data_IF_897216279410
#
_entry.id   IF_897216279410
#
_cell.length_a   1.000
_cell.length_b   1.000
_cell.length_c   1.000
_cell.angle_alpha   90.00
_cell.angle_beta   90.00
_cell.angle_gamma   90.00
#
_symmetry.space_group_name_H-M   'P 1'
#
loop_
_entity.id
_entity.type
_entity.pdbx_description
1 polymer ?
#
# COMPACT_ATOMS: atom_id res chain seq x y z
N UNK A 1 -28.43 19.32 -37.67
CA UNK A 1 -28.18 18.86 -36.91
C UNK A 1 -27.56 17.80 -36.85
N UNK A 2 -26.79 17.87 -35.56
CA UNK A 2 -25.28 16.96 -35.16
C UNK A 2 -26.32 15.86 -34.70
N UNK A 3 -26.05 14.78 -35.33
CA UNK A 3 -26.32 12.88 -34.47
C UNK A 3 -25.02 12.66 -33.95
N UNK A 4 -25.16 12.65 -32.60
CA UNK A 4 -24.07 12.22 -31.84
C UNK A 4 -24.20 10.64 -31.91
N UNK A 5 -23.29 10.20 -32.66
CA UNK A 5 -22.58 8.74 -32.39
C UNK A 5 -22.40 8.46 -31.33
N UNK A 6 -23.17 7.77 -30.71
CA UNK A 6 -23.52 7.20 -29.32
C UNK A 6 -22.50 5.85 -29.85
N UNK A 7 -21.06 6.28 -29.45
CA UNK A 7 -20.00 4.98 -29.40
C UNK A 7 -20.45 3.87 -28.31
N UNK A 8 -21.45 2.77 -28.37
CA UNK A 8 -21.60 1.93 -28.14
C UNK A 8 -20.93 0.79 -28.79
N UNK A 9 -19.59 0.86 -28.11
CA UNK A 9 -18.26 -0.56 -28.25
C UNK A 9 -19.21 -1.32 -27.30
N UNK A 10 -20.12 -2.25 -27.62
CA UNK A 10 -20.69 -3.51 -27.12
C UNK A 10 -19.35 -3.92 -27.33
N UNK A 11 -18.25 -4.73 -26.14
CA UNK A 11 -17.09 -5.58 -26.72
C UNK A 11 -17.78 -6.39 -26.96
N UNK A 12 -17.62 -7.33 -28.38
CA UNK A 12 -17.33 -8.61 -28.68
C UNK A 12 -17.79 -9.85 -27.91
N UNK A 13 -18.59 -11.17 -27.72
CA UNK A 13 -18.70 -11.95 -26.94
C UNK A 13 -16.90 -12.47 -26.96
N UNK A 14 -16.42 -12.62 -25.66
CA UNK A 14 -15.04 -13.38 -26.13
C UNK A 14 -14.75 -14.91 -25.35
N UNK A 15 -13.72 -15.42 -25.69
CA UNK A 15 -13.66 -16.71 -25.26
C UNK A 15 -13.06 -17.11 -23.65
N UNK A 16 -14.43 -17.54 -22.84
CA UNK A 16 -14.36 -17.42 -21.44
C UNK A 16 -12.88 -17.32 -20.83
N UNK A 17 -11.81 -18.15 -21.64
CA UNK A 17 -10.68 -18.01 -21.41
C UNK A 17 -9.90 -16.90 -20.96
N UNK A 18 -10.13 -15.79 -21.96
CA UNK A 18 -9.87 -14.74 -22.15
C UNK A 18 -10.05 -13.64 -20.31
N UNK A 19 -11.11 -14.30 -19.95
CA UNK A 19 -11.45 -13.77 -18.22
C UNK A 19 -11.20 -14.67 -17.59
N UNK A 20 -11.05 -15.87 -17.34
CA UNK A 20 -10.01 -16.35 -17.03
C UNK A 20 -8.22 -16.72 -16.37
N UNK A 21 -7.82 -15.86 -17.48
CA UNK A 21 -6.64 -15.53 -17.81
C UNK A 21 -6.16 -13.97 -17.00
N UNK A 22 -7.34 -13.20 -17.44
CA UNK A 22 -6.67 -12.05 -16.63
C UNK A 22 -7.18 -12.25 -15.60
N UNK A 23 -8.26 -12.60 -14.77
CA UNK A 23 -8.39 -13.03 -13.01
C UNK A 23 -7.22 -13.41 -12.78
N UNK A 24 -6.57 -14.42 -13.63
CA UNK A 24 -5.31 -15.41 -13.11
C UNK A 24 -4.18 -14.51 -13.03
N UNK A 25 -3.78 -13.15 -14.18
CA UNK A 25 -3.07 -12.08 -14.23
C UNK A 25 -3.06 -11.30 -13.12
N UNK A 26 -4.61 -11.22 -12.32
CA UNK A 26 -4.61 -10.04 -11.99
C UNK A 26 -4.92 -10.44 -10.13
N UNK A 27 -4.91 -11.81 -9.99
CA UNK A 27 -4.41 -12.65 -8.87
C UNK A 27 -3.10 -12.73 -8.52
N UNK A 28 -2.07 -12.78 -9.33
CA UNK A 28 -0.64 -12.94 -9.11
C UNK A 28 -0.32 -11.20 -8.98
N UNK A 29 -0.85 -10.61 -9.66
CA UNK A 29 -0.33 -8.98 -9.64
C UNK A 29 -0.76 -8.62 -8.47
N UNK A 30 -2.04 -9.10 -7.66
CA UNK A 30 -2.15 -8.56 -6.51
C UNK A 30 -1.45 -9.51 -5.33
N UNK A 31 -0.94 -10.61 -5.48
CA UNK A 31 0.27 -11.72 -4.64
C UNK A 31 1.12 -10.80 -4.39
N UNK A 32 1.88 -10.26 -5.83
CA UNK A 32 3.21 -9.59 -6.22
C UNK A 32 2.90 -7.72 -5.60
N UNK A 33 1.97 -7.82 -5.72
CA UNK A 33 1.80 -6.16 -4.80
C UNK A 33 1.72 -6.44 -3.19
N UNK A 34 1.17 -7.62 -2.86
CA UNK A 34 1.20 -7.45 -1.01
C UNK A 34 2.70 -8.12 -0.68
N UNK A 35 3.39 -8.85 -1.41
CA UNK A 35 4.89 -9.32 -1.30
C UNK A 35 5.69 -7.62 -1.24
N UNK A 36 5.50 -7.29 -2.18
CA UNK A 36 6.19 -5.81 -2.17
C UNK A 36 5.92 -4.98 -1.00
N UNK A 37 4.45 -5.35 -0.47
CA UNK A 37 3.88 -4.16 0.82
C UNK A 37 4.77 -4.26 1.81
N UNK A 38 5.04 -5.56 2.13
CA UNK A 38 5.32 -6.49 3.03
C UNK A 38 6.76 -6.09 3.19
N UNK A 39 7.24 -6.30 2.31
CA UNK A 39 9.02 -5.76 2.32
C UNK A 39 8.77 -4.63 2.44
N UNK A 40 8.03 -3.70 2.01
CA UNK A 40 8.23 -2.23 2.38
C UNK A 40 8.05 -1.64 3.65
N UNK A 41 7.69 -2.49 4.68
CA UNK A 41 7.20 -2.42 5.95
C UNK A 41 7.91 -3.19 6.77
N UNK A 42 7.96 -4.59 6.75
CA UNK A 42 8.99 -5.03 7.50
C UNK A 42 10.32 -4.82 7.79
N UNK A 43 11.26 -5.44 6.75
CA UNK A 43 12.47 -4.84 6.90
C UNK A 43 12.92 -3.73 7.26
N UNK A 44 12.11 -2.58 7.31
CA UNK A 44 12.31 -1.11 7.45
C UNK A 44 11.82 -0.97 9.15
N UNK A 45 10.86 -1.45 8.98
CA UNK A 45 10.59 -1.55 10.85
C UNK A 45 11.38 -1.77 11.68
N UNK A 46 12.11 -3.09 11.36
CA UNK A 46 13.23 -3.73 12.53
C UNK A 46 14.31 -2.58 12.38
N UNK A 47 14.67 -1.94 11.64
CA UNK A 47 15.91 -1.42 11.88
C UNK A 47 15.47 0.42 12.39
N UNK A 48 14.17 1.02 11.84
CA UNK A 48 13.95 1.97 13.00
C UNK A 48 13.93 1.97 14.01
N UNK A 49 13.65 1.01 14.66
CA UNK A 49 13.79 0.24 16.30
C UNK A 49 15.20 0.57 17.18
N UNK A 50 15.96 -0.25 15.83
CA UNK A 50 17.46 -0.29 16.01
C UNK A 50 17.91 1.35 15.79
N UNK A 51 17.73 2.28 15.00
CA UNK A 51 17.90 3.57 15.44
C UNK A 51 17.16 4.43 16.27
N UNK A 52 16.52 4.17 16.49
CA UNK A 52 15.69 5.17 17.95
C UNK A 52 16.67 4.87 19.42
N UNK A 53 16.81 3.52 19.00
CA UNK A 53 17.67 2.70 20.54
C UNK A 53 18.97 3.79 20.27
N UNK A 54 19.78 3.68 19.44
CA UNK A 54 21.04 4.41 18.93
C UNK A 54 20.80 6.33 19.01
N UNK A 55 19.68 6.58 18.48
CA UNK A 55 19.29 8.05 18.93
C UNK A 55 19.30 8.38 20.48
N UNK A 56 18.28 7.32 21.35
CA UNK A 56 18.11 7.56 22.67
C UNK A 56 19.88 7.38 23.79
N UNK A 57 20.45 6.81 23.25
CA UNK A 57 21.84 6.67 24.09
C UNK A 57 22.93 7.94 23.45
N UNK A 58 22.53 8.49 21.74
CA UNK A 58 23.36 9.47 21.37
C UNK A 58 22.44 11.18 22.55
N UNK A 59 21.35 11.09 22.87
CA UNK A 59 20.50 11.76 23.59
C UNK A 59 21.35 11.66 25.36
N UNK A 60 21.25 10.89 25.10
CA UNK A 60 21.76 10.52 26.82
C UNK A 60 23.36 11.21 27.26
N UNK A 61 24.32 10.88 26.07
CA UNK A 61 25.73 11.44 25.96
C UNK A 61 25.40 12.65 25.16
N UNK A 62 24.51 13.55 25.10
CA UNK A 62 24.36 15.06 25.04
C UNK A 62 25.07 15.24 23.35
N UNK A 63 24.83 13.94 22.37
CA UNK A 63 25.58 14.08 21.58
C UNK A 63 24.14 14.27 20.12
N UNK A 64 23.82 15.92 20.26
CA UNK A 64 22.92 16.26 19.33
C UNK A 64 23.12 15.59 17.84
N UNK A 65 24.07 15.82 17.68
CA UNK A 65 24.93 15.84 16.30
C UNK A 65 24.27 14.42 15.53
N UNK A 66 24.80 13.36 16.28
CA UNK A 66 25.16 12.21 16.08
C UNK A 66 23.17 11.64 16.16
N UNK A 67 22.41 11.66 17.14
CA UNK A 67 21.23 12.18 17.24
C UNK A 67 20.57 12.63 16.04
N UNK A 68 20.76 13.62 15.85
CA UNK A 68 19.89 14.07 14.32
C UNK A 68 20.45 13.34 13.18
N UNK A 69 21.55 12.68 12.88
CA UNK A 69 22.10 11.82 11.78
C UNK A 69 21.37 10.85 12.08
N UNK A 70 20.91 10.16 13.10
CA UNK A 70 20.04 8.76 13.09
C UNK A 70 18.95 9.38 12.63
N UNK A 71 18.35 10.15 13.31
CA UNK A 71 16.54 11.00 12.72
C UNK A 71 16.68 11.00 11.65
N UNK A 72 17.41 11.58 10.98
CA UNK A 72 17.50 11.91 9.33
C UNK A 72 17.29 10.47 8.69
N UNK A 73 18.38 9.76 8.64
CA UNK A 73 18.34 8.27 8.49
C UNK A 73 17.34 7.48 8.63
N UNK A 74 16.57 7.63 9.95
CA UNK A 74 15.41 6.70 9.39
C UNK A 74 14.68 7.81 8.86
N UNK A 75 14.37 8.85 8.71
CA UNK A 75 13.08 9.94 7.98
C UNK A 75 13.37 9.13 6.33
N UNK A 76 14.52 9.39 6.01
CA UNK A 76 14.99 8.56 4.50
C UNK A 76 13.96 7.09 4.31
N UNK A 77 14.54 6.54 5.57
CA UNK A 77 13.93 5.10 5.46
C UNK A 77 12.20 5.16 5.28
N UNK A 78 11.84 5.81 6.33
CA UNK A 78 10.16 6.17 6.83
C UNK A 78 9.55 6.55 5.17
N UNK A 79 10.26 7.30 4.51
CA UNK A 79 9.87 7.85 3.02
C UNK A 79 9.83 6.93 2.08
N UNK A 80 10.92 6.32 1.94
CA UNK A 80 10.88 4.93 0.78
C UNK A 80 9.56 4.26 1.06
N UNK A 81 9.82 3.70 2.06
CA UNK A 81 8.27 2.69 2.85
C UNK A 81 7.34 2.88 2.23
N UNK A 82 6.85 4.75 2.56
CA UNK A 82 5.50 5.57 1.99
C UNK A 82 5.84 5.03 0.62
N UNK A 83 6.67 5.72 -0.24
CA UNK A 83 6.73 5.49 -1.99
C UNK A 83 6.51 4.36 -2.13
N UNK A 84 7.37 3.24 -1.74
CA UNK A 84 6.72 1.63 -2.02
C UNK A 84 5.42 1.50 -2.06
N UNK A 85 4.64 1.54 -0.82
CA UNK A 85 3.32 1.18 -0.20
C UNK A 85 2.49 2.00 -1.69
N UNK A 86 2.41 3.57 -2.11
CA UNK A 86 2.27 4.22 -2.60
C UNK A 86 2.16 3.66 -4.75
N UNK A 87 3.18 3.04 -4.69
CA UNK A 87 3.48 2.97 -5.59
C UNK A 87 2.79 1.14 -6.13
N UNK A 88 2.26 0.64 -4.86
CA UNK A 88 1.89 -1.01 -5.00
C UNK A 88 0.32 -0.16 -5.16
N UNK A 89 -0.04 0.28 -4.04
CA UNK A 89 -1.45 1.40 -4.50
C UNK A 89 -1.94 1.30 -5.60
N UNK A 90 -1.26 2.07 -6.27
CA UNK A 90 -1.56 2.44 -7.94
C UNK A 90 -1.68 0.65 -8.80
N UNK A 91 -0.53 0.05 -8.12
CA UNK A 91 -0.85 -1.31 -9.41
C UNK A 91 -2.59 -1.99 -8.69
N UNK A 92 -2.39 -2.00 -7.52
CA UNK A 92 -3.80 -2.85 -6.65
C UNK A 92 -5.39 -2.02 -6.94
N UNK A 93 -5.47 -0.36 -7.65
CA UNK A 93 -6.19 0.01 -8.06
C UNK A 93 -6.33 -0.35 -9.39
N UNK A 94 -4.87 -0.95 -10.18
CA UNK A 94 -5.29 -1.15 -11.46
C UNK A 94 -5.64 -2.78 -11.49
N UNK A 95 -5.55 -3.81 -10.47
CA UNK A 95 -6.15 -4.47 -10.35
C UNK A 95 -7.59 -4.80 -10.06
N UNK A 96 -7.73 -4.02 -9.35
CA UNK A 96 -9.17 -3.47 -9.03
C UNK A 96 -10.19 -3.44 -10.14
N UNK A 97 -9.67 -2.34 -10.87
CA UNK A 97 -10.36 -2.37 -12.32
C UNK A 97 -10.47 -2.83 -12.96
N UNK A 98 -9.97 -4.04 -13.04
CA UNK A 98 -9.43 -5.25 -14.02
C UNK A 98 -10.42 -5.95 -13.71
N UNK A 99 -11.08 -6.82 -12.28
CA UNK A 99 -11.52 -7.45 -11.71
C UNK A 99 -13.09 -7.32 -11.61
N UNK A 100 -13.15 -5.67 -11.13
CA UNK A 100 -14.53 -4.98 -11.70
C UNK A 100 -15.22 -5.17 -13.20
N UNK A 101 -13.89 -4.94 -13.89
CA UNK A 101 -14.81 -4.89 -15.74
C UNK A 101 -15.51 -6.38 -15.62
N UNK A 102 -14.48 -7.62 -14.89
CA UNK A 102 -14.65 -8.56 -15.65
C UNK A 102 -15.92 -9.17 -14.49
N UNK A 103 -16.31 -8.79 -13.57
CA UNK A 103 -17.70 -9.05 -12.97
C UNK A 103 -18.51 -8.08 -13.93
N UNK A 104 -18.49 -6.78 -14.21
CA UNK A 104 -19.76 -6.16 -15.27
C UNK A 104 -19.73 -7.22 -16.51
N UNK A 105 -19.00 -7.96 -17.35
CA UNK A 105 -18.88 -8.94 -18.54
C UNK A 105 -20.96 -9.39 -18.25
N UNK A 106 -21.60 -8.97 -19.05
CA UNK A 106 -22.76 -10.09 -18.77
C UNK A 106 -22.46 -11.78 -19.24
N UNK A 107 -23.66 -12.32 -18.34
CA UNK A 107 -23.04 -13.77 -18.99
C UNK A 107 -23.57 -14.38 -20.17
N UNK A 108 -23.69 -14.07 -21.09
CA UNK A 108 -24.05 -14.33 -22.14
C UNK A 108 -22.77 -13.80 -22.94
N UNK A 109 -22.03 -12.67 -22.66
CA UNK A 109 -20.61 -12.69 -23.61
C UNK A 109 -19.45 -14.05 -22.85
N UNK A 110 -19.65 -14.98 -22.34
CA UNK A 110 -18.64 -15.73 -22.32
C UNK A 110 -19.21 -16.86 -23.39
N UNK A 111 -18.16 -16.97 -23.92
CA UNK A 111 -18.57 -17.85 -25.47
C UNK A 111 -16.90 -19.19 -25.11
N UNK A 112 -18.03 -20.30 -25.30
CA UNK A 112 -17.14 -21.82 -25.11
C UNK A 112 -16.40 -21.50 -26.01
N UNK A 113 -14.83 -22.16 -25.70
CA UNK A 113 -13.93 -22.46 -26.92
C UNK A 113 -14.35 -23.86 -27.30
N UNK A 114 -15.00 -24.55 -26.62
CA UNK A 114 -15.56 -26.27 -26.87
C UNK A 114 -17.00 -26.60 -26.19
N UNK A 115 -18.39 -26.94 -26.65
CA UNK A 115 -18.91 -27.56 -26.06
C UNK A 115 -20.18 -26.12 -25.50
N UNK A 116 -20.83 -26.44 -24.78
CA UNK A 116 -21.70 -25.54 -24.01
C UNK A 116 -21.02 -25.08 -22.20
N UNK A 117 -20.57 -24.33 -21.81
CA UNK A 117 -20.28 -24.10 -20.66
C UNK A 117 -21.23 -23.95 -19.57
N UNK A 118 -21.59 -24.76 -18.85
CA UNK A 118 -22.93 -24.41 -17.80
C UNK A 118 -22.84 -23.41 -16.82
N UNK A 119 -24.01 -23.03 -16.62
CA UNK A 119 -24.33 -21.78 -16.27
C UNK A 119 -24.23 -21.34 -14.64
N UNK A 120 -23.95 -22.59 -14.17
CA UNK A 120 -23.15 -23.07 -12.58
C UNK A 120 -21.94 -22.46 -12.73
N UNK A 121 -20.87 -23.10 -13.76
CA UNK A 121 -19.65 -22.88 -14.25
C UNK A 121 -18.93 -21.35 -14.06
N UNK A 122 -20.12 -20.80 -14.76
CA UNK A 122 -19.87 -18.96 -14.79
C UNK A 122 -20.34 -18.35 -13.74
N UNK A 123 -21.55 -19.22 -13.17
CA UNK A 123 -21.79 -18.43 -11.63
C UNK A 123 -20.82 -18.19 -10.44
N UNK A 124 -19.96 -19.64 -10.75
CA UNK A 124 -18.92 -20.15 -9.29
C UNK A 124 -17.61 -18.84 -10.04
N UNK A 125 -16.67 -18.95 -10.79
CA UNK A 125 -16.27 -18.22 -11.53
C UNK A 125 -16.28 -16.42 -10.99
N UNK A 126 -17.94 -15.99 -11.28
CA UNK A 126 -17.70 -14.39 -11.07
C UNK A 126 -17.79 -14.29 -9.37
N UNK A 127 -18.28 -15.38 -8.78
CA UNK A 127 -18.09 -15.56 -7.90
C UNK A 127 -16.65 -15.85 -6.68
N UNK A 128 -15.87 -16.48 -7.04
CA UNK A 128 -14.43 -16.81 -6.91
C UNK A 128 -13.70 -14.85 -7.53
N UNK A 129 -14.33 -14.28 -8.52
CA UNK A 129 -13.94 -13.18 -9.30
C UNK A 129 -14.04 -11.88 -8.05
N UNK A 130 -15.58 -12.24 -7.38
CA UNK A 130 -15.81 -11.27 -6.53
C UNK A 130 -15.38 -11.43 -5.23
N UNK A 131 -14.96 -12.55 -4.48
CA UNK A 131 -13.96 -12.49 -3.59
C UNK A 131 -12.26 -11.90 -3.85
N UNK A 132 -11.83 -12.19 -4.59
CA UNK A 132 -10.71 -11.79 -5.03
C UNK A 132 -10.83 -10.30 -5.32
N UNK A 133 -11.94 -9.75 -5.71
CA UNK A 133 -12.00 -8.30 -5.60
C UNK A 133 -11.79 -7.53 -4.28
N UNK A 134 -13.17 -8.51 -3.62
CA UNK A 134 -13.14 -8.31 -1.96
C UNK A 134 -11.94 -8.51 -1.10
N UNK A 135 -10.73 -9.05 -1.46
CA UNK A 135 -9.72 -9.43 -1.19
C UNK A 135 -9.18 -8.45 -1.36
N UNK A 136 -8.39 -7.76 -2.85
CA UNK A 136 -8.29 -6.64 -3.45
C UNK A 136 -8.20 -5.56 -2.92
N UNK A 137 -9.38 -4.91 -2.54
CA UNK A 137 -10.47 -3.65 -1.63
C UNK A 137 -9.78 -3.49 -0.79
N UNK A 138 -9.99 -4.94 0.35
CA UNK A 138 -9.78 -5.06 1.56
C UNK A 138 -8.07 -4.59 1.42
N UNK A 139 -7.33 -4.94 0.73
CA UNK A 139 -5.67 -4.61 0.59
C UNK A 139 -5.72 -3.71 0.36
N UNK A 140 -6.38 -2.47 -0.34
CA UNK A 140 -6.33 -0.97 -0.46
C UNK A 140 -6.45 -0.16 0.84
N UNK A 141 -7.18 -0.37 1.57
CA UNK A 141 -7.62 -0.17 3.18
C UNK A 141 -6.82 -0.43 3.88
N UNK A 142 -6.00 -1.37 3.67
CA UNK A 142 -5.04 -1.51 4.91
C UNK A 142 -4.05 -1.18 4.24
N UNK A 143 -3.53 -0.72 3.29
CA UNK A 143 -2.21 0.00 2.71
C UNK A 143 -2.71 1.79 2.37
N UNK A 144 -4.09 1.96 3.04
CA UNK A 144 -4.55 3.36 3.36
C UNK A 144 -4.29 3.65 5.00
N UNK A 145 -4.31 2.63 5.66
CA UNK A 145 -4.15 2.51 7.44
C UNK A 145 -2.75 2.60 7.42
N UNK A 146 -2.25 2.15 6.91
CA UNK A 146 -0.58 2.07 6.86
C UNK A 146 0.48 2.82 6.38
N UNK A 147 0.20 3.64 5.28
CA UNK A 147 0.05 5.15 5.20
C UNK A 147 -0.29 6.27 5.61
N UNK A 148 -1.18 6.13 6.67
CA UNK A 148 -1.61 7.09 7.31
C UNK A 148 -0.36 7.08 8.59
N UNK A 149 0.08 6.07 9.19
CA UNK A 149 0.59 5.80 10.42
C UNK A 149 2.30 6.40 9.93
N UNK A 150 2.72 5.82 8.64
CA UNK A 150 4.23 6.39 7.97
C UNK A 150 3.92 7.55 7.73
N UNK A 151 3.28 8.34 7.39
CA UNK A 151 2.89 9.72 7.33
C UNK A 151 3.19 10.36 8.51
N UNK A 152 2.56 10.03 9.47
CA UNK A 152 3.26 10.29 10.76
C UNK A 152 3.82 10.36 11.58
N UNK A 153 4.66 9.02 11.42
CA UNK A 153 6.02 9.20 11.12
C UNK A 153 7.08 9.87 10.98
N UNK A 154 6.58 10.55 9.58
CA UNK A 154 7.37 11.23 8.96
C UNK A 154 7.46 12.54 8.86
N UNK A 155 6.08 12.83 9.86
CA UNK A 155 5.97 14.10 10.09
C UNK A 155 6.88 14.60 11.39
N UNK A 156 6.37 13.35 12.14
CA UNK A 156 7.21 13.38 13.72
C UNK A 156 8.87 13.72 13.29
N UNK A 157 9.07 13.06 12.33
CA UNK A 157 10.72 12.96 12.07
C UNK A 157 10.74 14.20 11.24
N UNK A 158 10.36 15.13 10.44
CA UNK A 158 10.61 16.15 9.97
C UNK A 158 9.81 17.10 11.01
N UNK A 159 9.66 17.22 12.32
CA UNK A 159 9.71 18.42 12.75
C UNK A 159 10.86 19.54 12.80
N UNK A 160 11.61 19.42 11.98
CA UNK A 160 13.25 19.97 12.21
C UNK A 160 13.53 20.97 10.81
N UNK A 161 13.04 20.95 9.69
CA UNK A 161 13.17 21.16 8.32
C UNK A 161 12.50 22.64 8.52
N UNK A 162 11.96 23.49 9.43
CA UNK A 162 11.59 24.86 9.50
C UNK A 162 12.99 25.68 9.28
N UNK A 163 12.90 26.65 8.36
CA UNK A 163 14.79 26.97 8.20
C UNK A 163 14.76 28.04 9.20
N UNK A 164 13.23 28.23 9.81
CA UNK A 164 13.53 29.71 10.87
C UNK A 164 13.46 29.22 12.40
N UNK A 165 13.94 28.11 12.62
CA UNK A 165 13.81 27.41 13.98
C UNK A 165 14.92 26.32 14.28
N UNK A 166 16.43 27.23 13.68
CA UNK A 166 17.54 25.60 13.95
C UNK A 166 18.16 25.66 15.38
N UNK A 167 17.78 26.24 16.30
CA UNK A 167 18.12 26.32 17.31
C UNK A 167 17.21 25.20 18.04
N UNK A 168 16.18 25.44 18.21
CA UNK A 168 14.91 24.39 18.41
C UNK A 168 14.88 23.34 17.95
N UNK A 169 15.46 22.96 16.79
CA UNK A 169 15.57 21.79 16.36
C UNK A 169 17.09 21.11 16.46
N UNK A 170 17.72 22.08 16.72
CA UNK A 170 18.97 21.39 17.14
C UNK A 170 19.34 20.84 19.27
N UNK A 171 17.58 21.56 19.53
CA UNK A 171 17.65 20.99 21.10
C UNK A 171 18.05 19.43 21.16
N UNK A 172 17.95 19.29 22.54
CA UNK A 172 18.41 17.47 23.09
C UNK A 172 16.70 17.49 23.18
N UNK A 173 15.94 18.42 23.98
CA UNK A 173 14.55 18.33 24.54
C UNK A 173 13.94 17.64 23.49
N UNK A 174 13.63 18.62 21.85
CA UNK A 174 13.24 18.18 20.80
C UNK A 174 13.58 16.67 20.14
N UNK A 175 15.01 16.46 20.11
CA UNK A 175 15.59 15.26 19.51
C UNK A 175 14.73 14.10 20.61
N UNK A 176 14.59 14.09 21.71
CA UNK A 176 13.72 13.37 22.45
C UNK A 176 12.37 13.50 22.77
N UNK A 177 11.49 14.13 22.15
CA UNK A 177 10.57 14.41 22.32
C UNK A 177 10.05 13.51 20.72
N UNK A 178 10.51 13.87 19.92
CA UNK A 178 10.82 12.97 18.12
C UNK A 178 10.83 11.12 18.52
N UNK A 179 12.30 11.20 19.54
CA UNK A 179 12.81 9.67 19.87
C UNK A 179 10.96 8.93 20.66
N UNK A 180 10.74 9.92 21.63
CA UNK A 180 10.01 9.10 22.49
C UNK A 180 8.19 8.80 21.47
N UNK A 181 7.86 10.40 20.92
CA UNK A 181 6.75 10.07 19.68
C UNK A 181 7.34 8.90 18.78
N UNK A 182 8.38 8.77 18.57
CA UNK A 182 8.51 7.67 16.86
C UNK A 182 8.31 6.19 17.84
N UNK A 183 8.83 6.11 18.96
CA UNK A 183 8.31 4.77 19.47
C UNK A 183 6.88 4.50 19.44
N UNK A 184 5.72 5.48 20.14
CA UNK A 184 4.80 5.39 19.95
C UNK A 184 4.32 4.92 18.70
N UNK A 185 4.32 5.73 17.29
CA UNK A 185 4.45 5.44 15.85
C UNK A 185 4.60 4.05 15.57
N UNK A 186 5.95 3.46 16.09
CA UNK A 186 6.21 2.47 15.39
C UNK A 186 5.00 1.18 15.97
N UNK A 187 4.97 1.43 17.20
CA UNK A 187 4.71 0.54 18.34
C UNK A 187 3.10 0.37 17.82
N UNK A 188 2.24 1.53 17.09
CA UNK A 188 0.72 1.66 16.72
C UNK A 188 1.17 0.65 15.51
N UNK A 189 2.39 0.99 14.40
CA UNK A 189 2.00 0.84 13.19
C UNK A 189 1.97 -0.82 13.07
N UNK A 190 3.08 -1.43 14.30
CA UNK A 190 2.80 -3.06 14.43
C UNK A 190 1.84 -3.22 14.67
N UNK A 191 0.76 -2.59 15.68
CA UNK A 191 -0.43 -3.05 15.82
C UNK A 191 -1.38 -3.43 14.64
N UNK A 192 -1.23 -2.24 13.54
CA UNK A 192 -1.87 -2.10 12.20
C UNK A 192 -1.93 -2.96 11.59
N UNK A 193 -0.09 -3.72 11.52
CA UNK A 193 0.26 -4.35 10.83
C UNK A 193 0.45 -6.22 10.59
N UNK A 194 0.67 -6.36 12.36
CA UNK A 194 0.69 -7.55 12.84
C UNK A 194 -0.68 -8.31 13.69
N UNK A 195 -1.49 -7.59 14.38
CA UNK A 195 -2.23 -7.54 15.54
C UNK A 195 -3.63 -7.29 15.06
N UNK A 196 -3.75 -6.29 14.22
CA UNK A 196 -5.38 -6.05 13.48
C UNK A 196 -5.98 -7.45 12.70
#
# INVERSE_FOLDING_TARGET
>A
MSGTLSDNYSELPQPASVYVNRAIASANDAFNACTSIISSILEPAEQWESILNVASQDIENKDIQSCRYQLSGMQVGVTNSISGIELQLGNIEGISEDLQDILLIPVQNYQPEQGEIPESTISQFRGDIELLFNTVTGLQDFCEVVLGDLNALNDTLNIGVNPYDHDAYNSLEVAKMQVDTCYKGITTLRNNVFEG
#
